data_IF_588816558939
#
_entry.id   IF_588816558939
#
_cell.length_a   1.000
_cell.length_b   1.000
_cell.length_c   1.000
_cell.angle_alpha   90.00
_cell.angle_beta   90.00
_cell.angle_gamma   90.00
#
_symmetry.space_group_name_H-M   'P 1'
#
loop_
_entity.id
_entity.type
_entity.pdbx_description
1 polymer ?
#
# COMPACT_ATOMS: atom_id res chain seq x y z
N UNK A 1 1.20 2.26 22.48
CA UNK A 1 0.98 3.09 21.52
C UNK A 1 1.48 3.73 20.94
N UNK A 2 1.24 4.04 18.74
CA UNK A 2 2.36 4.18 18.06
C UNK A 2 1.27 5.50 18.09
N UNK A 3 2.11 6.60 18.18
CA UNK A 3 1.86 8.14 18.17
C UNK A 3 1.87 8.03 16.36
N UNK A 4 2.18 7.69 15.63
CA UNK A 4 2.65 7.77 14.35
C UNK A 4 1.37 7.00 13.58
N UNK A 5 1.15 5.46 13.66
CA UNK A 5 0.01 4.90 13.44
C UNK A 5 -1.46 5.58 12.72
N UNK A 6 -1.98 6.58 14.18
CA UNK A 6 -3.25 6.80 13.88
C UNK A 6 -3.06 7.74 12.71
N UNK A 7 -2.28 8.70 12.28
CA UNK A 7 -2.26 9.37 11.56
C UNK A 7 -2.17 8.69 10.02
N UNK A 8 -1.20 8.41 9.82
CA UNK A 8 -0.41 7.29 8.94
C UNK A 8 -1.27 6.52 8.16
N UNK A 9 -2.49 5.74 8.79
CA UNK A 9 -3.07 4.24 8.41
C UNK A 9 -4.43 5.80 8.30
N UNK A 10 -4.98 6.66 8.41
CA UNK A 10 -5.89 7.52 8.28
C UNK A 10 -5.98 8.16 7.16
N UNK A 11 -4.13 8.32 6.95
CA UNK A 11 -4.22 9.06 5.71
C UNK A 11 -4.30 8.02 4.30
N UNK A 12 -3.54 6.70 4.67
CA UNK A 12 -3.20 6.05 3.71
C UNK A 12 -4.50 4.85 3.25
N UNK A 13 -5.58 4.81 4.15
CA UNK A 13 -6.48 3.89 4.07
C UNK A 13 -7.58 5.03 3.18
N UNK A 14 -8.06 6.73 3.66
CA UNK A 14 -8.43 7.53 2.90
C UNK A 14 -8.39 7.61 1.72
N UNK A 15 -7.00 7.60 1.62
CA UNK A 15 -6.46 7.95 0.08
C UNK A 15 -6.57 6.79 -0.92
N UNK A 16 -6.55 5.53 -0.15
CA UNK A 16 -6.44 3.95 -1.00
C UNK A 16 -8.28 3.72 -1.27
N UNK A 17 -9.20 4.19 -0.34
CA UNK A 17 -10.88 4.00 -0.69
C UNK A 17 -11.13 5.49 -1.81
N UNK A 18 -10.50 6.04 -1.83
CA UNK A 18 -10.73 7.10 -2.62
C UNK A 18 -10.21 7.09 -4.41
N UNK A 19 -9.00 6.60 -4.39
CA UNK A 19 -8.44 5.81 -5.33
C UNK A 19 -9.14 4.56 -6.03
N UNK A 20 -9.44 3.76 -5.08
CA UNK A 20 -10.15 2.32 -5.83
C UNK A 20 -11.47 3.11 -5.99
N UNK A 21 -12.17 4.01 -5.57
CA UNK A 21 -13.35 4.39 -6.12
C UNK A 21 -13.36 5.46 -7.67
N UNK A 22 -12.76 6.46 -7.75
CA UNK A 22 -12.01 7.03 -8.52
C UNK A 22 -11.42 6.04 -10.25
N UNK A 23 -10.99 5.08 -9.87
CA UNK A 23 -10.02 4.28 -10.88
C UNK A 23 -11.38 2.82 -10.78
N UNK A 24 -12.28 2.86 -10.19
CA UNK A 24 -13.61 2.02 -10.71
C UNK A 24 -14.34 1.97 -12.19
N UNK A 25 -14.28 1.04 -12.54
CA UNK A 25 -14.87 0.79 -14.25
C UNK A 25 -16.56 0.85 -13.42
N UNK A 26 -16.81 1.91 -14.31
CA UNK A 26 -18.66 2.60 -13.93
C UNK A 26 -19.61 1.08 -13.36
N UNK A 27 -20.32 1.43 -12.16
CA UNK A 27 -21.53 0.60 -11.78
C UNK A 27 -20.60 -0.81 -11.28
N UNK A 28 -19.16 -0.90 -11.31
CA UNK A 28 -17.89 -1.86 -10.44
C UNK A 28 -17.43 -1.02 -8.82
N UNK A 29 -17.66 -0.04 -8.31
CA UNK A 29 -17.10 0.70 -7.53
C UNK A 29 -17.33 -0.46 -6.31
N UNK A 30 -18.09 -1.08 -5.75
CA UNK A 30 -17.92 -2.02 -5.04
C UNK A 30 -17.23 -3.45 -4.98
N UNK A 31 -17.21 -3.53 -6.15
CA UNK A 31 -16.04 -4.82 -6.20
C UNK A 31 -15.13 -3.82 -6.74
N UNK A 32 -14.34 -2.72 -6.83
CA UNK A 32 -13.32 -1.87 -6.34
C UNK A 32 -12.50 -2.15 -4.86
N UNK A 33 -13.59 -1.68 -4.14
CA UNK A 33 -13.76 -1.62 -2.95
C UNK A 33 -13.30 -2.73 -2.00
N UNK A 34 -14.37 -3.80 -2.58
CA UNK A 34 -13.58 -5.40 -1.94
C UNK A 34 -12.47 -5.57 -2.46
N UNK A 35 -11.98 -5.71 -3.73
CA UNK A 35 -10.42 -5.81 -4.11
C UNK A 35 -9.55 -5.25 -3.42
N UNK A 36 -10.23 -3.48 -2.92
CA UNK A 36 -8.36 -2.78 -2.20
C UNK A 36 -8.98 -3.62 -0.81
N UNK A 37 -9.90 -3.69 -0.30
CA UNK A 37 -9.53 -4.43 1.12
C UNK A 37 -9.25 -5.64 1.10
N UNK A 38 -9.37 -6.70 0.28
CA UNK A 38 -9.04 -7.77 -0.10
C UNK A 38 -7.56 -7.74 0.01
N UNK A 39 -7.32 -7.03 -0.60
CA UNK A 39 -5.58 -6.49 -0.79
C UNK A 39 -4.75 -5.93 0.16
N UNK A 40 -5.25 -5.16 1.17
CA UNK A 40 -4.89 -4.62 2.48
C UNK A 40 -5.20 -5.48 3.35
N UNK A 41 -5.75 -5.81 3.72
CA UNK A 41 -6.86 -6.51 4.86
C UNK A 41 -6.28 -8.25 4.38
N UNK A 42 -6.01 -8.68 3.62
CA UNK A 42 -6.23 -9.96 3.47
C UNK A 42 -4.62 -10.21 2.39
N UNK A 43 -4.81 -10.07 2.04
CA UNK A 43 -3.42 -10.64 1.01
C UNK A 43 -2.19 -10.20 1.58
N UNK A 44 -2.40 -8.46 1.66
CA UNK A 44 -0.63 -8.12 2.16
C UNK A 44 -0.96 -8.56 4.09
N UNK A 45 -1.96 -8.27 4.42
CA UNK A 45 -1.67 -8.92 6.60
C UNK A 45 -1.30 -10.58 6.35
N UNK A 46 -2.02 -11.50 5.26
CA UNK A 46 -1.51 -12.85 4.96
C UNK A 46 0.64 -12.91 4.88
N UNK A 47 0.58 -12.39 3.76
CA UNK A 47 2.06 -12.53 3.22
C UNK A 47 3.01 -11.46 4.32
N UNK A 48 2.26 -10.36 4.97
CA UNK A 48 3.31 -9.64 6.02
C UNK A 48 3.47 -10.33 7.15
N UNK A 49 2.57 -11.39 7.99
CA UNK A 49 2.54 -12.18 8.31
C UNK A 49 3.45 -13.35 8.45
N UNK A 50 3.37 -13.94 7.47
CA UNK A 50 4.41 -14.97 7.08
C UNK A 50 5.87 -14.98 6.86
N UNK A 51 6.04 -13.56 5.95
CA UNK A 51 7.56 -13.29 5.88
C UNK A 51 7.88 -12.51 6.92
N UNK A 52 7.17 -11.32 7.65
CA UNK A 52 7.88 -11.09 9.11
C UNK A 52 7.82 -12.01 9.84
N UNK A 53 7.06 -12.94 10.07
CA UNK A 53 7.18 -13.94 10.89
C UNK A 53 8.67 -14.27 11.02
N UNK A 54 9.06 -14.94 10.08
CA UNK A 54 10.07 -15.83 9.17
C UNK A 54 11.17 -15.24 9.74
N UNK A 55 11.60 -13.89 9.46
CA UNK A 55 12.37 -12.65 9.27
C UNK A 55 12.87 -12.60 11.21
N UNK A 56 11.66 -12.51 11.60
CA UNK A 56 11.58 -12.27 13.17
C UNK A 56 12.10 -13.30 13.68
N UNK A 57 11.88 -14.96 13.58
CA UNK A 57 12.46 -15.64 14.38
C UNK A 57 13.87 -16.06 13.53
N UNK A 58 14.38 -15.54 12.45
CA UNK A 58 15.85 -16.21 11.60
C UNK A 58 16.29 -14.92 12.17
N UNK A 59 16.12 -13.28 12.71
CA UNK A 59 17.34 -12.44 12.38
C UNK A 59 17.09 -11.73 13.49
N UNK A 60 15.47 -11.91 14.39
CA UNK A 60 15.43 -10.70 15.44
C UNK A 60 14.36 -9.73 15.17
N UNK A 61 13.89 -9.10 16.17
CA UNK A 61 12.69 -7.56 15.82
C UNK A 61 13.23 -6.87 15.03
N UNK A 62 14.73 -6.03 15.45
CA UNK A 62 15.38 -5.12 14.81
C UNK A 62 15.77 -5.01 13.04
N UNK A 63 15.98 -5.93 12.87
CA UNK A 63 16.10 -6.59 11.54
C UNK A 63 14.91 -6.86 10.78
N UNK A 64 14.01 -7.53 11.21
CA UNK A 64 12.54 -7.37 10.45
C UNK A 64 11.71 -6.38 10.39
N UNK A 65 11.98 -5.39 11.27
CA UNK A 65 11.12 -3.92 11.21
C UNK A 65 11.89 -3.04 10.47
N UNK A 66 13.30 -2.77 10.10
CA UNK A 66 14.45 -2.30 9.49
C UNK A 66 13.57 -2.76 7.49
N UNK A 67 13.79 -4.25 7.12
CA UNK A 67 13.31 -4.99 6.26
C UNK A 67 11.89 -4.44 6.46
N UNK A 68 11.13 -3.95 6.76
CA UNK A 68 9.35 -3.66 6.54
C UNK A 68 9.48 -2.13 6.42
N UNK A 69 10.85 -1.39 6.80
CA UNK A 69 10.93 -0.24 6.48
C UNK A 69 11.28 0.13 5.35
N UNK A 70 12.41 -0.45 4.75
CA UNK A 70 12.95 -0.83 3.62
C UNK A 70 11.59 -0.87 2.04
N UNK A 71 11.17 -1.85 2.47
CA UNK A 71 10.48 -2.42 1.64
C UNK A 71 9.17 -1.17 1.28
N UNK A 72 8.52 -0.88 2.45
CA UNK A 72 7.62 0.37 2.45
C UNK A 72 8.11 1.34 1.39
N UNK A 73 9.33 2.37 1.82
CA UNK A 73 10.06 3.41 1.23
C UNK A 73 10.18 2.70 0.11
N UNK A 74 10.88 1.86 -0.57
CA UNK A 74 11.03 0.83 -1.89
C UNK A 74 9.21 1.19 -2.60
N UNK A 75 8.03 0.37 -1.83
CA UNK A 75 7.04 0.47 -2.78
C UNK A 75 6.59 2.33 -2.26
N UNK A 76 6.98 2.65 -1.93
CA UNK A 76 6.90 4.55 -1.72
C UNK A 76 7.10 4.79 -3.07
N UNK A 77 8.35 4.48 -3.73
CA UNK A 77 9.18 5.03 -4.33
C UNK A 77 8.66 4.73 -5.59
N UNK A 78 8.85 3.80 -5.06
CA UNK A 78 7.70 2.56 -7.26
C UNK A 78 6.57 3.41 -7.48
N UNK A 79 5.58 3.58 -6.66
CA UNK A 79 4.18 4.04 -6.70
C UNK A 79 4.10 5.52 -7.56
N UNK A 80 5.52 6.42 -6.76
CA UNK A 80 5.35 7.83 -7.04
C UNK A 80 6.00 8.03 -8.73
N UNK A 81 6.77 7.28 -9.08
CA UNK A 81 7.92 7.09 -10.35
C UNK A 81 6.81 6.67 -11.36
N UNK A 82 5.68 5.60 -10.85
CA UNK A 82 4.58 5.13 -11.82
C UNK A 82 3.43 6.31 -11.97
N UNK A 83 3.07 6.81 -10.76
CA UNK A 83 2.10 7.99 -10.97
C UNK A 83 3.01 9.30 -11.58
N UNK A 84 4.46 9.32 -11.81
CA UNK A 84 4.83 10.76 -12.16
C UNK A 84 4.56 10.31 -13.58
N UNK A 85 5.33 9.24 -13.99
CA UNK A 85 5.02 8.84 -15.60
C UNK A 85 3.55 8.88 -16.28
N UNK A 86 2.60 8.34 -15.61
CA UNK A 86 1.38 8.52 -16.29
C UNK A 86 0.90 10.49 -16.51
N UNK A 87 1.24 10.97 -15.26
CA UNK A 87 1.05 12.55 -15.17
C UNK A 87 1.86 13.28 -16.82
N UNK A 88 2.98 12.40 -16.87
CA UNK A 88 3.87 13.31 -17.88
C UNK A 88 3.39 12.64 -19.41
N UNK A 89 3.00 11.37 -19.75
CA UNK A 89 2.05 11.30 -20.83
C UNK A 89 0.66 11.62 -21.26
N UNK A 90 0.03 11.99 -20.02
CA UNK A 90 -0.96 12.36 -20.08
C UNK A 90 -1.30 14.24 -20.80
N UNK A 91 0.24 14.68 -20.05
CA UNK A 91 0.15 16.09 -20.61
C UNK A 91 1.21 16.47 -21.91
N UNK A 92 2.43 15.66 -22.23
CA UNK A 92 2.24 15.36 -23.75
C UNK A 92 1.34 14.89 -24.43
N UNK A 93 -0.11 14.38 -24.30
CA UNK A 93 -0.95 14.01 -24.88
C UNK A 93 -1.51 15.17 -25.02
N UNK A 94 -1.72 16.74 -24.40
CA UNK A 94 -2.67 17.53 -25.10
C UNK A 94 -1.86 18.59 -25.84
#
# INVERSE_FOLDING_TARGET
ISLLHGPTFSAMWSAGVAYADETAVPGLSTTAQGIFNGTVLGLGSALGAVIGGFLYESSGAVVAFQWAGWATLAAFILFVGVHRQSLIMELGRR
#
